data_IF_285446949879
#
_entry.id   IF_285446949879
#
_cell.length_a   1.000
_cell.length_b   1.000
_cell.length_c   1.000
_cell.angle_alpha   90.00
_cell.angle_beta   90.00
_cell.angle_gamma   90.00
#
_symmetry.space_group_name_H-M   'P 1'
#
loop_
_entity.id
_entity.type
_entity.pdbx_description
1 polymer ?
#
# COMPACT_ATOMS: atom_id res chain seq x y z
N UNK A 1 10.67 2.15 -68.42
CA UNK A 1 10.79 3.09 -69.62
C UNK A 1 10.38 4.57 -68.87
N UNK A 2 11.98 5.53 -68.90
CA UNK A 2 12.51 5.78 -69.61
C UNK A 2 11.50 7.82 -69.31
N UNK A 3 12.69 8.60 -68.53
CA UNK A 3 13.00 9.46 -69.78
C UNK A 3 12.15 11.25 -69.14
N UNK A 4 13.10 12.08 -69.05
CA UNK A 4 14.06 12.97 -68.59
C UNK A 4 13.97 14.62 -68.23
N UNK A 5 14.42 14.45 -66.90
CA UNK A 5 15.44 16.16 -67.75
C UNK A 5 14.65 17.44 -67.88
N UNK A 6 14.61 18.86 -66.79
CA UNK A 6 15.35 19.96 -67.87
C UNK A 6 16.46 20.09 -66.81
N UNK A 7 17.26 20.78 -66.93
CA UNK A 7 18.29 21.99 -66.35
C UNK A 7 18.29 23.17 -67.01
N UNK A 8 18.70 24.21 -66.22
CA UNK A 8 19.31 25.56 -66.59
C UNK A 8 19.61 26.54 -65.47
N UNK A 9 20.53 26.94 -65.02
CA UNK A 9 21.91 27.12 -64.63
C UNK A 9 21.99 29.25 -65.25
N UNK A 10 23.00 29.40 -63.87
CA UNK A 10 23.48 30.92 -63.70
C UNK A 10 22.89 31.70 -63.16
N UNK A 11 23.12 32.69 -62.60
CA UNK A 11 24.69 33.27 -62.45
C UNK A 11 25.18 33.58 -61.32
N UNK A 12 26.38 33.63 -60.83
CA UNK A 12 26.81 34.09 -59.15
C UNK A 12 27.07 35.90 -59.36
N UNK A 13 27.10 36.63 -58.29
CA UNK A 13 28.35 37.33 -57.40
C UNK A 13 27.61 37.84 -56.52
N UNK A 14 28.59 37.88 -55.30
CA UNK A 14 28.83 38.59 -53.73
C UNK A 14 29.44 40.00 -54.66
N UNK A 15 29.40 41.09 -53.03
CA UNK A 15 30.19 41.13 -51.76
C UNK A 15 29.51 41.78 -51.04
N UNK A 16 29.38 41.05 -49.66
CA UNK A 16 30.27 41.96 -48.15
C UNK A 16 29.65 43.37 -48.18
N UNK A 17 29.23 43.50 -46.93
CA UNK A 17 29.25 44.45 -45.81
C UNK A 17 29.06 45.46 -45.31
N UNK A 18 27.82 46.08 -44.29
CA UNK A 18 28.32 46.88 -43.02
C UNK A 18 27.04 48.01 -42.50
N UNK A 19 27.08 46.83 -41.36
CA UNK A 19 26.73 48.07 -40.14
C UNK A 19 25.61 48.63 -39.81
N UNK A 20 24.40 48.28 -38.82
CA UNK A 20 23.90 48.85 -37.60
C UNK A 20 23.63 50.71 -37.69
N UNK A 21 22.58 51.00 -37.37
CA UNK A 21 21.82 50.76 -36.06
C UNK A 21 20.12 51.26 -35.77
N UNK A 22 18.97 51.02 -35.71
CA UNK A 22 18.17 51.64 -34.62
C UNK A 22 17.76 50.89 -33.64
N UNK A 23 17.45 51.18 -32.57
CA UNK A 23 16.44 51.11 -31.62
C UNK A 23 15.18 50.15 -31.23
N UNK A 24 14.75 49.08 -30.75
CA UNK A 24 13.90 48.33 -29.87
C UNK A 24 13.40 48.94 -29.01
N UNK A 25 12.27 49.25 -29.07
CA UNK A 25 11.26 50.00 -27.86
C UNK A 25 11.47 48.66 -26.70
N UNK A 26 11.69 48.96 -25.30
CA UNK A 26 11.13 47.50 -24.53
C UNK A 26 9.98 47.82 -24.20
N UNK A 27 9.26 46.65 -24.22
CA UNK A 27 7.80 46.52 -23.69
C UNK A 27 7.55 46.22 -22.50
N UNK A 28 7.94 46.38 -21.35
CA UNK A 28 8.08 45.46 -20.18
C UNK A 28 6.59 44.51 -19.79
N UNK A 29 6.62 43.45 -20.33
CA UNK A 29 5.37 42.83 -19.65
C UNK A 29 4.96 42.60 -18.52
N UNK A 30 4.12 43.05 -17.54
CA UNK A 30 3.46 42.81 -16.58
C UNK A 30 3.86 41.39 -15.77
N UNK A 31 4.26 41.01 -14.58
CA UNK A 31 4.68 39.79 -14.41
C UNK A 31 3.32 39.20 -13.99
N UNK A 32 3.15 38.03 -14.70
CA UNK A 32 1.84 37.24 -14.45
C UNK A 32 1.77 36.54 -13.27
N UNK A 33 1.09 37.22 -12.05
CA UNK A 33 1.10 36.18 -10.70
C UNK A 33 0.85 35.03 -10.88
N UNK A 34 1.80 34.14 -10.21
CA UNK A 34 1.94 32.89 -9.95
C UNK A 34 1.03 32.33 -9.37
N UNK A 35 -0.22 31.74 -10.46
CA UNK A 35 -1.66 30.94 -9.74
C UNK A 35 -1.02 29.87 -8.91
N UNK A 36 -1.46 30.74 -7.35
CA UNK A 36 -1.43 29.90 -6.08
C UNK A 36 -1.86 28.75 -6.65
N UNK A 37 -0.95 27.37 -6.69
CA UNK A 37 -0.90 25.99 -6.73
C UNK A 37 -2.35 25.95 -5.92
N UNK A 38 -3.62 25.44 -6.42
CA UNK A 38 -4.70 24.84 -5.87
C UNK A 38 -4.30 23.54 -5.08
N UNK A 39 -4.09 23.70 -4.12
CA UNK A 39 -3.47 22.24 -3.28
C UNK A 39 -4.59 21.10 -3.44
N UNK A 40 -4.25 20.02 -4.51
CA UNK A 40 -5.16 19.14 -4.73
C UNK A 40 -5.80 18.63 -3.71
N UNK A 41 -6.79 18.75 -3.54
CA UNK A 41 -7.17 17.90 -2.36
C UNK A 41 -6.92 16.62 -2.61
N UNK A 42 -6.69 16.00 -1.49
CA UNK A 42 -6.20 14.44 -1.46
C UNK A 42 -7.25 13.63 -1.78
N UNK A 43 -7.33 13.04 -3.00
CA UNK A 43 -7.87 11.77 -3.17
C UNK A 43 -8.88 11.39 -2.01
N UNK A 44 -10.14 11.08 -2.12
CA UNK A 44 -10.93 10.64 -1.37
C UNK A 44 -11.27 9.42 -1.64
N UNK A 45 -11.43 7.86 -0.26
CA UNK A 45 -11.76 6.66 -1.05
C UNK A 45 -12.49 6.49 0.42
N UNK A 46 -13.82 5.40 -0.21
CA UNK A 46 -14.64 4.63 0.45
C UNK A 46 -14.02 3.62 1.05
N UNK A 47 -13.65 3.83 2.48
CA UNK A 47 -13.46 2.28 3.39
C UNK A 47 -14.73 1.93 4.23
N UNK A 48 -14.82 0.91 4.36
CA UNK A 48 -15.83 0.00 5.30
C UNK A 48 -15.13 -0.91 6.05
N UNK A 49 -15.41 -0.79 7.59
CA UNK A 49 -15.45 -1.17 8.62
C UNK A 49 -16.32 -2.05 9.26
N UNK A 50 -15.87 -3.09 10.03
CA UNK A 50 -17.07 -3.98 10.86
C UNK A 50 -16.15 -4.35 11.76
N UNK A 51 -16.87 -4.27 12.58
CA UNK A 51 -16.70 -4.28 14.34
C UNK A 51 -17.10 -5.26 15.42
N UNK A 52 -16.60 -5.47 16.44
CA UNK A 52 -17.29 -5.70 17.52
C UNK A 52 -17.24 -4.44 18.95
N UNK A 53 -18.71 -4.22 19.13
CA UNK A 53 -19.06 -3.30 20.53
C UNK A 53 -18.76 -4.33 21.25
N UNK A 54 -18.47 -3.01 22.54
CA UNK A 54 -18.59 -3.78 23.94
C UNK A 54 -19.27 -4.18 24.24
N UNK A 55 -20.80 -4.34 23.58
CA UNK A 55 -22.19 -5.34 24.09
C UNK A 55 -21.73 -6.29 23.52
N UNK A 56 -20.91 -6.89 23.12
CA UNK A 56 -20.79 -7.83 21.61
C UNK A 56 -21.15 -7.79 20.85
N UNK A 57 -22.54 -7.20 20.14
CA UNK A 57 -22.80 -6.52 18.86
C UNK A 57 -21.67 -6.39 17.98
N UNK A 58 -22.11 -7.05 16.62
CA UNK A 58 -21.39 -6.48 15.61
C UNK A 58 -22.15 -5.16 14.71
N UNK A 59 -21.12 -4.20 14.77
CA UNK A 59 -21.65 -2.86 13.66
C UNK A 59 -20.83 -2.97 12.42
N UNK A 60 -21.68 -2.42 11.59
CA UNK A 60 -20.31 -2.01 10.25
C UNK A 60 -20.99 -0.44 9.94
N UNK A 61 -19.89 0.34 9.65
CA UNK A 61 -19.97 1.53 8.82
C UNK A 61 -19.36 1.64 7.59
N UNK A 62 -19.97 2.56 6.65
CA UNK A 62 -18.91 3.27 5.43
C UNK A 62 -18.86 4.70 5.55
N UNK A 63 -17.14 4.64 5.68
CA UNK A 63 -16.84 5.93 5.98
C UNK A 63 -15.82 6.78 4.73
N UNK A 64 -16.07 7.80 4.11
CA UNK A 64 -15.08 8.90 3.51
C UNK A 64 -13.92 9.21 3.65
N UNK A 65 -12.81 8.85 3.46
CA UNK A 65 -11.47 9.05 4.04
C UNK A 65 -10.48 9.73 3.18
N UNK A 66 -9.46 10.69 3.45
CA UNK A 66 -8.08 10.39 2.69
C UNK A 66 -7.49 9.19 1.95
N UNK A 67 -7.08 9.05 0.74
CA UNK A 67 -6.75 8.07 -0.13
C UNK A 67 -5.21 8.32 0.47
N UNK A 68 -4.70 7.90 1.67
CA UNK A 68 -3.06 8.18 2.20
C UNK A 68 -2.84 6.58 2.47
N UNK A 69 -1.37 7.15 2.24
CA UNK A 69 -0.81 5.70 2.81
C UNK A 69 -1.34 5.24 4.75
N UNK A 70 -1.42 6.32 5.11
CA UNK A 70 -2.05 6.10 6.67
C UNK A 70 -3.66 5.51 6.92
N UNK A 71 -4.03 5.74 5.98
CA UNK A 71 -5.48 5.34 5.70
C UNK A 71 -5.48 3.97 5.16
N UNK A 72 -4.77 4.31 3.97
CA UNK A 72 -4.92 2.76 3.32
C UNK A 72 -4.40 1.48 3.85
N UNK A 73 -2.57 1.70 4.54
CA UNK A 73 -2.20 0.56 5.52
C UNK A 73 -3.15 0.07 6.60
N UNK A 74 -4.39 0.92 6.75
CA UNK A 74 -5.61 -0.26 7.60
C UNK A 74 -6.49 -0.83 6.94
N UNK A 75 -6.29 -0.91 5.62
CA UNK A 75 -7.45 -1.71 4.90
C UNK A 75 -7.06 -2.34 3.74
N UNK A 76 -5.66 -2.87 3.44
CA UNK A 76 -5.30 -3.24 2.53
C UNK A 76 -3.99 -4.45 2.57
N UNK A 77 -3.97 -5.32 3.64
CA UNK A 77 -3.20 -6.41 3.58
C UNK A 77 -3.34 -7.25 2.88
N UNK A 78 -4.71 -8.13 3.08
CA UNK A 78 -5.35 -9.15 2.14
C UNK A 78 -6.47 -9.16 1.07
N UNK A 79 -6.11 -9.91 0.22
CA UNK A 79 -6.85 -9.65 -0.97
C UNK A 79 -8.22 -10.52 -0.62
N UNK A 80 -9.21 -10.51 -1.51
CA UNK A 80 -10.54 -11.05 -1.24
C UNK A 80 -9.59 -12.60 -2.01
N UNK A 81 -10.23 -13.18 -1.21
CA UNK A 81 -9.87 -14.89 -1.17
C UNK A 81 -8.68 -15.64 -0.50
N UNK A 82 -8.45 -14.45 0.27
CA UNK A 82 -7.67 -14.76 1.60
C UNK A 82 -8.15 -15.95 2.96
N UNK A 83 -7.51 -17.15 2.40
CA UNK A 83 -8.21 -18.04 3.78
C UNK A 83 -7.16 -18.10 4.86
N UNK A 84 -7.93 -17.61 6.27
CA UNK A 84 -7.53 -17.66 7.60
C UNK A 84 -7.70 -19.02 8.04
N UNK A 85 -6.59 -19.21 9.25
CA UNK A 85 -6.72 -20.28 10.10
C UNK A 85 -7.59 -19.61 11.36
N UNK A 86 -8.50 -20.28 11.49
CA UNK A 86 -9.69 -19.73 12.78
C UNK A 86 -9.63 -21.20 13.93
N UNK A 87 -10.31 -21.30 14.97
CA UNK A 87 -10.37 -22.27 16.03
C UNK A 87 -11.30 -23.48 15.28
N UNK A 88 -12.37 -22.64 14.27
CA UNK A 88 -13.35 -23.62 13.78
C UNK A 88 -13.19 -24.30 12.25
N UNK A 89 -11.55 -23.63 11.95
CA UNK A 89 -10.95 -23.67 10.92
C UNK A 89 -11.03 -23.10 9.81
N UNK A 90 -10.33 -23.46 8.63
CA UNK A 90 -10.39 -22.52 7.74
C UNK A 90 -11.45 -21.26 7.13
N UNK A 91 -11.73 -20.10 7.37
CA UNK A 91 -12.16 -19.12 6.84
C UNK A 91 -12.07 -18.18 5.66
N UNK A 92 -12.48 -17.53 4.92
CA UNK A 92 -12.10 -16.63 4.01
C UNK A 92 -12.49 -15.60 4.74
N UNK A 93 -11.03 -14.59 4.03
CA UNK A 93 -11.58 -13.02 4.60
C UNK A 93 -12.58 -12.15 4.49
N UNK A 94 -13.49 -12.90 3.32
CA UNK A 94 -14.96 -12.31 3.66
C UNK A 94 -15.89 -12.11 4.13
N UNK A 95 -15.51 -14.03 4.53
CA UNK A 95 -16.55 -14.31 5.55
C UNK A 95 -16.11 -14.46 6.88
N UNK A 96 -15.26 -14.08 7.21
CA UNK A 96 -14.40 -13.70 8.30
C UNK A 96 -15.34 -12.53 9.25
N UNK A 97 -15.88 -12.81 10.57
CA UNK A 97 -16.94 -11.63 11.24
C UNK A 97 -15.68 -11.11 12.76
N UNK A 98 -16.06 -9.89 13.02
CA UNK A 98 -15.49 -9.87 14.22
C UNK A 98 -16.23 -10.61 15.39
N UNK A 99 -15.20 -11.22 16.54
CA UNK A 99 -15.86 -12.31 17.55
C UNK A 99 -15.56 -13.08 17.16
N UNK A 100 -15.20 -13.65 16.41
CA UNK A 100 -14.57 -14.86 15.69
C UNK A 100 -13.16 -14.91 16.34
N UNK A 101 -12.62 -16.08 16.73
CA UNK A 101 -11.18 -15.90 17.38
C UNK A 101 -10.25 -16.79 15.93
N UNK A 102 -9.37 -16.11 15.35
CA UNK A 102 -8.17 -16.47 14.58
C UNK A 102 -7.00 -16.90 15.34
N UNK A 103 -6.70 -18.51 14.72
CA UNK A 103 -5.11 -18.62 15.30
C UNK A 103 -3.88 -18.34 14.90
N UNK A 104 -3.18 -17.11 15.50
CA UNK A 104 -1.81 -16.54 15.43
C UNK A 104 -0.86 -17.58 15.27
N UNK A 105 0.27 -17.05 14.54
CA UNK A 105 1.66 -18.13 14.41
C UNK A 105 2.08 -17.66 15.57
N UNK A 106 2.09 -16.97 16.71
CA UNK A 106 2.20 -16.90 18.01
C UNK A 106 1.83 -18.44 18.93
N UNK A 107 1.25 -19.15 18.32
CA UNK A 107 0.34 -20.24 18.65
C UNK A 107 -0.77 -19.55 19.86
N UNK A 108 -1.50 -18.38 19.83
CA UNK A 108 -2.67 -18.17 20.23
C UNK A 108 -3.79 -18.24 19.36
N UNK A 109 -5.12 -18.67 20.08
CA UNK A 109 -6.30 -18.15 19.50
C UNK A 109 -6.73 -16.56 19.69
N UNK A 110 -6.89 -15.77 19.01
CA UNK A 110 -6.97 -14.10 19.26
C UNK A 110 -8.42 -13.88 18.38
N UNK A 111 -8.80 -13.10 19.57
CA UNK A 111 -10.36 -13.01 18.83
C UNK A 111 -10.07 -11.36 17.58
N UNK A 112 -10.77 -11.64 16.97
CA UNK A 112 -10.91 -10.39 15.75
C UNK A 112 -11.94 -9.17 16.20
N UNK A 113 -11.34 -8.10 16.75
CA UNK A 113 -12.27 -7.07 16.85
C UNK A 113 -12.78 -6.18 15.85
N UNK A 114 -12.14 -5.96 14.67
CA UNK A 114 -12.77 -4.88 13.88
C UNK A 114 -12.03 -5.68 12.68
N UNK A 115 -12.69 -5.55 11.56
CA UNK A 115 -11.92 -5.70 10.09
C UNK A 115 -12.36 -4.73 9.03
N UNK A 116 -11.42 -4.26 8.50
CA UNK A 116 -11.60 -3.15 7.15
C UNK A 116 -11.78 -3.28 6.24
N UNK A 117 -12.16 -3.52 5.01
CA UNK A 117 -12.05 -3.63 3.47
C UNK A 117 -12.10 -1.67 3.06
N UNK A 118 -11.33 -1.83 1.72
CA UNK A 118 -11.52 -1.03 0.46
C UNK A 118 -11.58 -1.97 -0.95
N UNK A 119 -12.02 -0.91 -1.85
CA UNK A 119 -11.87 -1.77 -3.15
C UNK A 119 -10.41 -0.49 -3.79
N UNK A 120 -9.45 -1.64 -4.44
CA UNK A 120 -8.61 -1.11 -5.41
C UNK A 120 -9.40 -1.56 -6.77
N UNK A 121 -9.15 -0.25 -7.61
CA UNK A 121 -9.87 -0.47 -9.36
C UNK A 121 -8.53 -0.10 -10.21
N UNK A 122 -8.89 -1.07 -11.08
CA UNK A 122 -7.51 -0.55 -12.21
C UNK A 122 -7.31 0.43 -12.16
N UNK A 123 -5.95 0.42 -13.03
CA UNK A 123 -5.50 2.14 -13.60
C UNK A 123 -5.89 2.98 -11.96
N UNK A 124 -5.87 2.48 -10.74
CA UNK A 124 -6.09 3.65 -9.58
C UNK A 124 -4.46 4.38 -9.35
N UNK A 125 -4.34 5.02 -9.11
CA UNK A 125 -3.31 5.70 -8.65
C UNK A 125 -2.82 5.94 -7.09
N UNK A 126 -1.83 5.91 -6.33
CA UNK A 126 -2.12 6.01 -4.93
C UNK A 126 -1.21 7.63 -4.75
N UNK A 127 -1.31 8.16 -3.75
CA UNK A 127 -1.18 9.23 -3.55
C UNK A 127 0.65 9.72 -3.30
N UNK A 128 0.60 10.98 -3.28
CA UNK A 128 1.47 12.08 -3.56
C UNK A 128 2.32 11.54 -4.84
N UNK A 129 2.81 10.72 -5.19
CA UNK A 129 3.44 10.52 -6.71
C UNK A 129 2.53 9.98 -7.70
N UNK A 130 2.16 10.40 -8.18
CA UNK A 130 0.94 9.67 -9.15
C UNK A 130 1.57 9.33 -11.07
N UNK A 131 2.27 8.29 -10.51
CA UNK A 131 3.07 7.63 -11.69
C UNK A 131 3.52 5.87 -11.04
N UNK A 132 2.65 5.87 -9.38
CA UNK A 132 3.05 4.53 -8.89
C UNK A 132 2.01 4.04 -9.02
N UNK A 133 1.10 3.38 -10.35
CA UNK A 133 -0.06 2.08 -10.08
C UNK A 133 -0.13 1.28 -8.53
N UNK A 134 -1.07 0.93 -8.54
CA UNK A 134 -1.76 0.24 -7.55
C UNK A 134 -1.55 -1.18 -8.00
N UNK A 135 -0.31 -1.73 -7.02
CA UNK A 135 0.04 -2.98 -7.51
C UNK A 135 -0.18 -4.25 -5.99
N UNK A 136 -0.88 -5.44 -6.68
CA UNK A 136 -0.94 -6.04 -5.63
C UNK A 136 -0.07 -7.05 -5.69
N UNK A 137 0.41 -8.30 -4.28
CA UNK A 137 1.59 -9.17 -4.51
C UNK A 137 1.01 -10.41 -4.41
N UNK A 138 1.31 -11.46 -5.63
CA UNK A 138 1.09 -12.65 -5.45
C UNK A 138 2.00 -13.26 -5.22
N UNK A 139 1.62 -14.31 -4.38
CA UNK A 139 3.04 -15.59 -3.78
C UNK A 139 2.31 -16.92 -4.29
N UNK A 140 2.93 -17.81 -5.17
CA UNK A 140 2.81 -18.51 -6.04
C UNK A 140 2.59 -19.76 -4.79
N UNK A 141 1.87 -20.84 -4.75
CA UNK A 141 1.91 -22.28 -4.17
C UNK A 141 3.80 -22.62 -3.68
N UNK A 142 3.93 -23.22 -3.00
CA UNK A 142 5.24 -23.46 -2.02
C UNK A 142 6.26 -22.49 -2.43
N UNK A 143 5.88 -20.90 -2.74
CA UNK A 143 7.09 -19.87 -2.63
C UNK A 143 8.20 -19.96 -1.39
N UNK A 144 7.46 -20.17 -0.56
CA UNK A 144 8.20 -20.75 0.60
C UNK A 144 8.83 -21.53 1.78
N UNK A 145 8.70 -22.71 0.61
CA UNK A 145 8.56 -23.92 1.41
C UNK A 145 7.44 -24.62 1.65
N UNK A 146 7.53 -26.37 0.72
CA UNK A 146 6.30 -26.90 1.44
C UNK A 146 5.23 -26.53 1.81
N UNK A 147 3.88 -26.40 1.06
CA UNK A 147 2.66 -25.87 1.90
C UNK A 147 2.59 -24.49 2.16
N UNK A 148 3.75 -23.75 1.53
CA UNK A 148 3.81 -22.38 1.64
C UNK A 148 4.13 -21.17 0.98
N UNK A 149 2.85 -20.68 0.57
CA UNK A 149 1.38 -21.02 1.13
C UNK A 149 1.09 -22.15 0.58
N UNK A 150 -0.22 -23.06 0.57
CA UNK A 150 -0.62 -24.24 -0.20
C UNK A 150 -1.48 -23.81 -1.23
N UNK A 151 -1.76 -22.56 -1.82
CA UNK A 151 -2.21 -22.35 -2.46
C UNK A 151 -1.68 -20.77 -2.85
N UNK A 152 -2.00 -20.28 -3.94
CA UNK A 152 -1.43 -19.12 -4.39
C UNK A 152 -2.55 -17.40 -3.41
N UNK A 153 -1.30 -17.35 -2.98
CA UNK A 153 -2.09 -15.92 -2.05
C UNK A 153 -1.91 -14.64 -2.78
N UNK A 154 -2.80 -13.73 -3.05
CA UNK A 154 -2.47 -12.36 -3.04
C UNK A 154 -2.96 -11.50 -2.09
N UNK A 155 -1.61 -10.84 -1.67
CA UNK A 155 -1.94 -9.30 -0.64
C UNK A 155 -1.97 -8.34 -1.42
N UNK A 156 -2.63 -7.47 -0.32
CA UNK A 156 -3.04 -6.02 -0.86
C UNK A 156 -1.38 -5.33 -0.36
N UNK A 157 -1.69 -4.23 -1.19
CA UNK A 157 0.22 -3.16 -1.76
C UNK A 157 0.33 -3.01 0.17
N UNK A 158 -0.16 -3.05 1.42
CA UNK A 158 -0.14 -2.73 2.70
C UNK A 158 0.32 -4.03 3.53
N UNK A 159 0.49 -5.70 2.60
CA UNK A 159 0.77 -6.14 3.61
C UNK A 159 2.10 -6.22 4.41
N UNK A 160 2.35 -6.92 5.28
CA UNK A 160 3.78 -7.26 5.92
C UNK A 160 3.76 -8.91 6.22
N UNK A 161 4.73 -9.41 5.75
CA UNK A 161 4.78 -10.79 6.13
C UNK A 161 5.59 -10.87 7.59
N UNK A 162 5.21 -11.49 8.19
CA UNK A 162 6.48 -11.87 9.44
C UNK A 162 7.43 -13.36 9.02
N UNK A 163 8.76 -12.37 8.50
CA UNK A 163 10.24 -13.03 8.73
C UNK A 163 11.00 -13.63 10.38
N UNK A 164 10.60 -14.78 9.46
CA UNK A 164 11.68 -15.75 10.65
C UNK A 164 12.81 -16.61 10.04
N UNK A 165 13.89 -15.66 10.51
CA UNK A 165 15.11 -16.28 9.68
C UNK A 165 16.26 -16.33 10.64
N UNK A 166 17.16 -17.22 10.12
CA UNK A 166 18.48 -17.77 11.15
C UNK A 166 19.50 -15.83 11.15
N UNK A 167 19.80 -15.09 9.65
CA UNK A 167 20.53 -14.49 9.17
C UNK A 167 19.25 -12.65 10.01
N UNK A 168 18.12 -12.44 10.22
CA UNK A 168 17.94 -11.46 11.27
C UNK A 168 18.56 -11.73 12.98
N UNK A 169 18.34 -12.80 13.24
CA UNK A 169 18.62 -13.08 14.51
C UNK A 169 20.35 -12.84 14.48
N UNK A 170 21.15 -13.05 13.43
CA UNK A 170 22.08 -12.89 13.57
C UNK A 170 22.49 -11.23 13.45
N UNK A 171 22.22 -10.74 12.49
CA UNK A 171 22.83 -9.29 12.18
C UNK A 171 21.95 -8.07 13.11
N UNK A 172 20.35 -8.33 13.18
CA UNK A 172 19.70 -7.90 13.98
C UNK A 172 19.66 -8.02 15.58
N UNK A 173 19.44 -9.60 16.21
CA UNK A 173 19.16 -9.85 17.13
C UNK A 173 17.81 -10.11 17.47
N UNK A 174 17.18 -9.92 16.40
CA UNK A 174 15.55 -10.03 16.26
C UNK A 174 15.45 -11.56 15.73
N UNK A 175 14.31 -11.84 16.55
CA UNK A 175 14.18 -13.37 16.21
C UNK A 175 12.77 -13.63 15.40
N UNK A 176 11.90 -12.57 14.91
CA UNK A 176 11.22 -12.31 14.14
C UNK A 176 10.83 -10.76 14.03
N UNK A 177 10.51 -10.52 12.09
CA UNK A 177 10.13 -8.65 12.41
C UNK A 177 8.99 -8.75 11.32
N UNK A 178 8.15 -7.86 10.67
CA UNK A 178 7.27 -7.59 9.94
C UNK A 178 8.12 -7.15 8.71
N UNK A 179 7.63 -7.78 7.46
CA UNK A 179 9.03 -7.13 6.41
C UNK A 179 7.68 -6.71 5.12
N UNK A 180 6.94 -6.04 4.69
CA UNK A 180 6.73 -5.52 3.56
C UNK A 180 6.34 -6.44 2.38
N UNK A 181 5.44 -7.70 1.86
CA UNK A 181 5.45 -8.25 1.44
C UNK A 181 6.47 -8.10 -0.25
N UNK A 182 6.34 -6.81 -0.47
CA UNK A 182 6.91 -6.21 -1.65
C UNK A 182 8.46 -6.65 -1.42
N UNK A 183 9.08 -6.26 -0.59
CA UNK A 183 10.49 -6.57 -0.17
C UNK A 183 10.76 -7.79 -0.54
N UNK A 184 10.16 -9.20 -0.77
CA UNK A 184 10.23 -10.25 -1.44
C UNK A 184 10.02 -10.43 -3.09
N UNK A 185 9.68 -9.53 -3.51
CA UNK A 185 9.31 -9.61 -5.42
C UNK A 185 10.83 -10.66 -5.74
N UNK A 186 10.66 -11.36 -6.61
CA UNK A 186 11.56 -12.12 -7.06
C UNK A 186 11.75 -12.48 -8.71
N UNK A 187 10.24 -11.94 -9.26
CA UNK A 187 9.84 -12.33 -10.53
C UNK A 187 9.25 -13.04 -10.90
N UNK A 188 9.46 -14.40 -10.10
CA UNK A 188 9.10 -15.90 -10.19
C UNK A 188 8.03 -16.39 -8.90
N UNK A 189 8.42 -16.34 -7.81
CA UNK A 189 7.01 -16.90 -7.15
C UNK A 189 6.60 -16.18 -6.30
N UNK A 190 7.29 -15.25 -6.23
CA UNK A 190 6.83 -13.77 -5.54
C UNK A 190 6.72 -12.28 -6.65
N UNK A 191 5.56 -12.18 -7.31
CA UNK A 191 5.30 -11.39 -8.05
C UNK A 191 3.97 -9.83 -8.11
N UNK A 192 4.16 -9.22 -8.86
CA UNK A 192 3.97 -8.09 -8.52
C UNK A 192 2.51 -8.19 -9.87
N UNK A 193 1.21 -8.07 -9.19
CA UNK A 193 0.17 -8.06 -10.43
C UNK A 193 -0.56 -6.96 -10.17
N UNK A 194 -1.05 -6.19 -11.44
CA UNK A 194 -1.88 -5.21 -11.64
C UNK A 194 -3.46 -5.92 -12.01
N UNK A 195 -4.18 -5.37 -10.94
CA UNK A 195 -6.07 -6.09 -11.23
C UNK A 195 -6.47 -5.95 -12.16
N UNK A 196 -7.08 -6.24 -12.82
CA UNK A 196 -7.81 -6.28 -14.57
C UNK A 196 -9.35 -5.75 -14.11
N UNK A 197 -9.64 -6.07 -13.15
CA UNK A 197 -10.93 -5.74 -12.46
C UNK A 197 -11.07 -5.33 -10.50
N UNK A 198 -12.25 -4.88 -10.16
CA UNK A 198 -12.18 -4.33 -8.67
C UNK A 198 -11.83 -5.16 -7.97
N UNK A 199 -10.87 -5.23 -7.06
CA UNK A 199 -10.41 -6.07 -6.47
C UNK A 199 -10.91 -5.75 -4.25
N UNK A 200 -11.54 -6.45 -3.92
CA UNK A 200 -11.82 -5.76 -2.46
C UNK A 200 -10.66 -6.51 -1.89
N UNK A 201 -9.78 -5.43 -0.89
CA UNK A 201 -8.70 -5.74 -0.32
C UNK A 201 -9.39 -5.25 1.32
N UNK A 202 -8.31 -6.25 2.37
CA UNK A 202 -8.88 -5.81 3.82
C UNK A 202 -7.84 -6.32 5.03
N UNK A 203 -8.24 -5.65 6.21
CA UNK A 203 -7.03 -5.71 7.03
C UNK A 203 -7.75 -6.21 8.32
N UNK A 204 -7.39 -6.77 9.35
CA UNK A 204 -7.97 -7.42 10.42
C UNK A 204 -7.21 -6.50 11.66
N UNK A 205 -7.71 -5.95 13.17
CA UNK A 205 -7.01 -5.90 13.99
C UNK A 205 -7.61 -7.18 14.98
N UNK A 206 -6.93 -7.43 16.06
CA UNK A 206 -6.86 -8.30 16.95
C UNK A 206 -6.99 -7.87 17.95
N UNK A 207 -7.49 -8.51 18.38
CA UNK A 207 -7.86 -8.08 20.68
C UNK A 207 -6.51 -8.15 21.30
N UNK A 208 -5.18 -8.58 21.17
CA UNK A 208 -3.84 -8.48 20.84
C UNK A 208 -2.87 -8.79 19.70
N UNK A 209 -2.21 -7.85 19.32
CA UNK A 209 -1.69 -7.50 18.15
C UNK A 209 -1.11 -8.97 18.08
N UNK A 210 -0.37 -9.35 16.66
CA UNK A 210 -0.25 -10.86 16.31
C UNK A 210 0.09 -10.70 14.73
N UNK A 211 0.51 -11.71 14.24
CA UNK A 211 0.64 -12.49 13.53
C UNK A 211 -0.77 -13.31 12.92
N UNK A 212 -1.59 -13.32 11.56
CA UNK A 212 -2.71 -14.37 11.18
C UNK A 212 -1.89 -15.14 10.66
N UNK A 213 -2.16 -16.33 10.94
CA UNK A 213 -1.82 -17.54 9.58
C UNK A 213 -2.65 -17.27 8.23
N UNK A 214 -2.09 -17.30 7.34
CA UNK A 214 -2.97 -17.05 5.96
C UNK A 214 -2.05 -17.90 4.86
N UNK A 215 -3.05 -18.71 4.06
CA UNK A 215 -2.75 -19.98 3.53
C UNK A 215 -1.27 -20.79 3.69
N UNK A 216 -1.14 -20.69 5.12
CA UNK A 216 0.49 -21.17 5.37
C UNK A 216 1.39 -19.98 5.73
N UNK A 217 1.34 -19.13 5.72
CA UNK A 217 2.31 -17.88 5.66
C UNK A 217 1.79 -17.23 6.71
N UNK A 218 2.80 -16.48 7.70
CA UNK A 218 2.48 -15.54 8.84
C UNK A 218 2.25 -14.14 8.37
N UNK A 219 1.00 -13.19 8.29
CA UNK A 219 0.76 -12.02 7.80
C UNK A 219 0.29 -10.97 9.05
N UNK A 220 0.92 -9.73 8.99
CA UNK A 220 0.77 -8.56 10.02
C UNK A 220 -0.56 -8.77 10.44
N UNK A 221 -1.30 -8.45 11.44
CA UNK A 221 -2.21 -7.90 11.78
C UNK A 221 -2.00 -6.54 11.68
N UNK A 222 -3.37 -5.97 11.68
CA UNK A 222 -3.53 -4.32 10.98
C UNK A 222 -3.27 -3.71 12.49
N UNK A 223 -1.86 -3.09 12.67
CA UNK A 223 -1.64 -1.97 14.26
C UNK A 223 -1.09 -1.04 13.36
N UNK A 224 -1.57 0.61 14.36
CA UNK A 224 -1.06 2.36 13.39
C UNK A 224 0.00 2.11 13.33
N UNK A 225 1.22 1.85 14.26
CA UNK A 225 2.51 2.10 14.47
C UNK A 225 2.93 2.97 15.68
N UNK A 226 3.55 2.01 16.62
CA UNK A 226 4.31 3.25 17.37
C UNK A 226 4.22 4.77 17.52
N UNK A 227 3.30 5.50 18.04
CA UNK A 227 3.88 7.32 18.28
C UNK A 227 2.72 7.26 17.10
N UNK A 228 2.45 6.84 16.78
CA UNK A 228 1.57 7.60 15.15
C UNK A 228 0.23 8.56 15.60
N UNK A 229 -0.11 8.75 16.54
CA UNK A 229 -0.84 9.72 16.86
C UNK A 229 0.23 11.57 17.37
N UNK A 230 1.02 11.12 17.42
CA UNK A 230 2.42 12.15 17.48
C UNK A 230 2.66 13.04 15.97
N UNK A 231 2.76 12.24 15.16
CA UNK A 231 3.08 12.17 13.94
C UNK A 231 2.01 12.67 12.64
N UNK A 232 0.78 12.98 13.51
CA UNK A 232 -0.19 13.26 12.37
C UNK A 232 -0.65 14.67 12.79
N UNK A 233 -1.55 15.70 12.33
CA UNK A 233 -2.12 16.56 12.91
C UNK A 233 -3.19 16.32 13.06
N UNK A 234 -3.71 16.94 14.27
CA UNK A 234 -5.05 16.70 15.10
C UNK A 234 -6.31 16.16 13.94
N UNK A 235 -6.81 16.84 12.95
CA UNK A 235 -8.01 16.53 12.37
C UNK A 235 -7.66 15.49 11.80
N UNK A 236 -6.53 15.59 10.72
CA UNK A 236 -6.51 13.50 10.47
C UNK A 236 -6.21 12.70 11.26
N UNK A 237 -5.74 12.70 12.55
CA UNK A 237 -6.13 11.90 13.55
C UNK A 237 -7.34 11.57 14.18
N UNK A 238 -8.71 12.53 14.18
CA UNK A 238 -9.54 12.51 14.47
C UNK A 238 -10.21 11.62 13.33
N UNK A 239 -9.85 11.99 12.25
CA UNK A 239 -10.68 10.95 10.66
C UNK A 239 -9.91 9.57 11.06
N UNK A 240 -8.64 9.55 11.40
CA UNK A 240 -8.48 8.27 11.35
C UNK A 240 -8.89 7.34 12.60
N UNK A 241 -9.10 7.73 13.81
CA UNK A 241 -9.46 7.28 15.02
C UNK A 241 -10.67 6.99 14.86
N UNK A 242 -11.71 7.81 14.19
CA UNK A 242 -13.39 7.49 13.71
C UNK A 242 -13.07 6.12 12.56
N UNK A 243 -12.40 5.72 11.82
CA UNK A 243 -12.24 4.17 11.67
C UNK A 243 -12.28 2.98 12.33
N UNK A 244 -11.89 3.45 13.83
CA UNK A 244 -12.02 2.43 14.97
C UNK A 244 -12.81 2.71 16.35
N UNK A 245 -14.30 2.55 15.29
CA UNK A 245 -14.97 3.03 16.64
C UNK A 245 -14.81 1.98 18.09
N UNK A 246 -14.18 1.15 17.86
CA UNK A 246 -14.36 0.15 19.50
C UNK A 246 -13.30 0.67 20.25
N UNK A 247 -12.33 1.21 20.12
CA UNK A 247 -11.64 2.08 20.73
C UNK A 247 -11.81 3.11 21.45
N UNK A 248 -11.02 3.52 22.31
CA UNK A 248 -11.64 5.27 22.78
C UNK A 248 -10.29 6.20 22.32
N UNK A 249 -9.22 5.31 21.70
CA UNK A 249 -8.10 5.89 21.67
C UNK A 249 -6.97 4.83 20.48
N UNK A 250 -6.01 5.33 20.03
CA UNK A 250 -5.40 4.53 18.71
C UNK A 250 -4.32 3.57 20.23
N UNK A 251 -4.14 4.54 21.63
CA UNK A 251 -3.66 3.60 22.40
C UNK A 251 -4.05 2.41 22.77
N UNK A 252 -5.14 1.72 22.64
CA UNK A 252 -6.28 0.14 22.35
C UNK A 252 -5.51 -0.42 21.77
N UNK A 253 -4.81 0.10 21.20
CA UNK A 253 -3.95 -1.26 20.05
C UNK A 253 -2.44 -2.15 20.66
N UNK A 254 -1.86 -1.28 22.14
CA UNK A 254 -1.40 -2.29 22.24
C UNK A 254 -0.11 -1.84 21.71
N UNK A 255 0.99 -2.79 21.83
CA UNK A 255 2.60 -2.75 21.69
C UNK A 255 2.40 -3.39 20.46
N UNK A 256 3.30 -3.80 19.46
CA UNK A 256 2.95 -4.46 18.33
C UNK A 256 3.94 -6.15 18.63
N UNK A 257 3.30 -7.02 17.93
CA UNK A 257 4.20 -7.96 18.60
C UNK A 257 5.58 -8.54 18.14
N UNK A 258 5.96 -8.29 17.21
CA UNK A 258 7.35 -7.95 16.53
C UNK A 258 7.35 -6.22 15.36
N UNK A 259 9.16 -6.18 15.92
CA UNK A 259 9.17 -4.66 14.99
C UNK A 259 8.98 -4.97 13.73
N UNK A 260 8.90 -4.08 12.96
CA UNK A 260 8.65 -3.47 11.53
C UNK A 260 9.97 -3.73 11.29
N UNK A 261 10.58 -3.88 9.89
CA UNK A 261 11.40 -3.62 8.83
C UNK A 261 11.15 -3.23 7.63
N UNK A 262 11.67 -2.26 7.32
CA UNK A 262 11.56 -1.03 6.01
C UNK A 262 12.68 -2.70 4.91
N UNK A 263 12.00 -2.19 3.45
CA UNK A 263 12.39 -2.80 2.54
C UNK A 263 14.02 -2.60 2.24
N UNK A 264 14.94 -1.77 2.43
CA UNK A 264 16.50 -1.07 2.62
C UNK A 264 16.96 -2.53 4.02
N UNK A 265 15.87 -2.01 4.94
CA UNK A 265 16.79 -2.94 6.01
C UNK A 265 16.80 -4.76 5.83
N UNK A 266 15.87 -5.35 5.29
CA UNK A 266 15.56 -6.01 4.78
C UNK A 266 16.50 -6.26 3.35
N UNK A 267 17.13 -5.84 2.36
CA UNK A 267 17.96 -5.88 1.69
C UNK A 267 19.48 -6.05 1.94
N UNK A 268 19.34 -5.22 3.01
CA UNK A 268 20.86 -5.69 3.72
C UNK A 268 21.07 -7.04 4.62
N UNK A 269 19.84 -8.10 4.96
CA UNK A 269 20.08 -9.34 4.93
C UNK A 269 20.88 -10.07 4.53
N UNK A 270 20.71 -10.21 3.25
CA UNK A 270 21.04 -11.22 2.07
C UNK A 270 22.42 -10.50 1.36
N UNK A 271 23.31 -9.76 1.88
CA UNK A 271 24.30 -9.30 1.52
C UNK A 271 25.33 -9.67 2.87
#
# INVERSE_FOLDING_TARGET
MSITHRLGAGQAALPVDRDDPSAGLSARKPPLLAAKSLRAMPLTRRYQSCWLTPEGAVQTSTRLAPATPLFEEAFSALARGSVLMTEDGPVAIEDLQPGQSVLTAEGRAERVCWIGSMVIYPGAETGRDLEEQVSLTRITAEAFGAGRPALDLVLGPRARLCLRDPRLRRVSGLEAAYVPARAFLDGISVIEVTPSAPVTVYHVVLEQHGSLRVAGLEVEAFHPGEGVERMIDPRMLSLFEAQFPQFASLAAFGPPAHPRLTRFEVESLWD
#
